data_IF_731873940050
#
_entry.id   IF_731873940050
#
_cell.length_a   1.000
_cell.length_b   1.000
_cell.length_c   1.000
_cell.angle_alpha   90.00
_cell.angle_beta   90.00
_cell.angle_gamma   90.00
#
_symmetry.space_group_name_H-M   'P 1'
#
loop_
_entity.id
_entity.type
_entity.pdbx_description
1 polymer ?
#
# COMPACT_ATOMS: atom_id res chain seq x y z
N UNK A 1 1.35 2.49 10.25
CA UNK A 1 1.43 3.28 9.45
C UNK A 1 0.07 3.05 9.07
N UNK A 2 -0.26 4.24 9.18
CA UNK A 2 -1.78 4.45 9.05
C UNK A 2 -1.48 5.03 7.36
N UNK A 3 -2.61 4.24 6.48
CA UNK A 3 -2.29 4.77 4.63
C UNK A 3 -3.64 5.23 4.84
N UNK A 4 -3.85 6.33 4.32
CA UNK A 4 -4.95 7.58 4.53
C UNK A 4 -5.96 7.39 3.60
N UNK A 5 -7.15 7.49 2.93
CA UNK A 5 -7.72 7.30 1.78
C UNK A 5 -6.79 7.70 0.96
N UNK A 6 -6.91 6.86 -0.74
CA UNK A 6 -6.24 7.06 -1.72
C UNK A 6 -7.21 8.27 -2.49
N UNK A 7 -6.11 9.05 -2.88
CA UNK A 7 -7.09 10.47 -3.58
C UNK A 7 -7.68 9.76 -4.85
N UNK A 8 -8.65 10.31 -5.36
CA UNK A 8 -9.61 10.35 -6.34
C UNK A 8 -8.72 10.01 -7.62
N UNK A 9 -7.89 10.69 -7.96
CA UNK A 9 -6.37 11.20 -9.14
C UNK A 9 -5.64 9.50 -9.29
N UNK A 10 -5.11 9.39 -7.93
CA UNK A 10 -4.64 7.77 -7.96
C UNK A 10 -5.72 6.47 -8.20
N UNK A 11 -6.96 6.82 -7.37
CA UNK A 11 -7.91 5.46 -8.26
C UNK A 11 -8.18 5.61 -9.71
N UNK A 12 -8.24 6.73 -10.22
CA UNK A 12 -8.49 7.10 -11.58
C UNK A 12 -7.26 6.17 -12.74
N UNK A 13 -6.11 7.05 -11.85
CA UNK A 13 -4.80 5.91 -13.09
C UNK A 13 -4.59 4.37 -12.84
N UNK A 14 -4.86 4.29 -11.30
CA UNK A 14 -4.95 3.00 -11.36
C UNK A 14 -5.82 1.90 -12.27
N UNK A 15 -7.35 2.82 -12.30
CA UNK A 15 -8.52 2.00 -13.78
C UNK A 15 -8.35 2.26 -15.03
N UNK A 16 -7.40 3.29 -14.98
CA UNK A 16 -6.77 3.28 -16.43
C UNK A 16 -5.70 2.95 -16.50
N UNK A 17 -4.85 2.58 -16.04
CA UNK A 17 -3.69 0.91 -16.17
C UNK A 17 -4.03 -0.19 -16.18
N UNK A 18 -5.30 -0.71 -15.50
CA UNK A 18 -5.84 -1.74 -15.14
C UNK A 18 -6.64 -2.34 -16.62
N UNK A 19 -7.45 -1.37 -17.44
CA UNK A 19 -7.60 -1.39 -18.16
C UNK A 19 -7.10 -1.25 -19.86
N UNK A 20 -5.93 -0.62 -19.51
CA UNK A 20 -4.33 -0.83 -20.50
C UNK A 20 -4.01 -2.29 -20.82
N UNK A 21 -4.11 -3.40 -19.10
CA UNK A 21 -4.22 -4.62 -19.33
C UNK A 21 -4.99 -5.68 -19.47
N UNK A 22 -5.93 -5.15 -19.83
CA UNK A 22 -7.43 -5.82 -20.15
C UNK A 22 -7.62 -6.27 -19.00
N UNK A 23 -7.39 -5.96 -17.66
CA UNK A 23 -7.84 -6.20 -16.52
C UNK A 23 -9.34 -5.53 -15.94
N UNK A 24 -10.73 -5.72 -15.47
CA UNK A 24 -11.44 -4.76 -14.85
C UNK A 24 -10.61 -3.81 -14.01
N UNK A 25 -11.81 -1.80 -14.31
CA UNK A 25 -11.24 -1.08 -13.15
C UNK A 25 -11.36 -1.21 -12.06
N UNK A 26 -12.10 -2.22 -11.50
CA UNK A 26 -12.73 -2.41 -9.97
C UNK A 26 -11.58 -4.05 -9.70
N UNK A 27 -11.61 -4.25 -8.51
CA UNK A 27 -11.47 -5.63 -7.64
C UNK A 27 -12.54 -5.52 -6.78
N UNK A 28 -13.60 -6.72 -6.95
CA UNK A 28 -14.90 -6.30 -6.50
C UNK A 28 -15.37 -8.03 -5.77
N UNK A 29 -14.36 -8.90 -6.51
CA UNK A 29 -14.02 -10.05 -5.82
C UNK A 29 -13.56 -10.17 -4.06
N UNK A 30 -14.40 -10.99 -3.30
CA UNK A 30 -14.06 -10.92 -1.95
C UNK A 30 -12.36 -11.53 -1.36
N UNK A 31 -12.84 -12.79 -1.97
CA UNK A 31 -11.61 -13.69 -1.42
C UNK A 31 -10.35 -12.88 -2.26
N UNK A 32 -10.83 -12.25 -3.51
CA UNK A 32 -9.12 -11.54 -4.08
C UNK A 32 -8.89 -10.42 -3.16
N UNK A 33 -9.83 -9.88 -2.77
CA UNK A 33 -9.50 -8.56 -1.52
C UNK A 33 -8.71 -9.23 0.01
N UNK A 34 -9.07 -10.40 -0.04
CA UNK A 34 -8.71 -11.05 1.27
C UNK A 34 -7.32 -11.45 1.15
N UNK A 35 -6.72 -12.35 0.30
CA UNK A 35 -5.85 -12.66 -0.60
C UNK A 35 -4.49 -11.49 -0.64
N UNK A 36 -5.15 -10.41 -1.54
CA UNK A 36 -3.97 -9.02 -1.36
C UNK A 36 -3.99 -8.25 -0.18
N UNK A 37 -4.74 -8.37 0.88
CA UNK A 37 -5.09 -8.15 2.05
C UNK A 37 -3.80 -9.07 3.05
N UNK A 38 -4.18 -10.23 2.70
CA UNK A 38 -3.16 -10.69 3.68
C UNK A 38 -1.27 -10.62 3.32
N UNK A 39 -0.97 -10.92 1.79
CA UNK A 39 -0.05 -10.34 1.01
C UNK A 39 0.51 -9.28 1.09
N UNK A 40 -0.18 -8.08 1.44
CA UNK A 40 0.19 -6.78 1.81
C UNK A 40 0.95 -6.88 3.62
N UNK A 41 -0.33 -7.25 4.23
CA UNK A 41 0.42 -7.37 5.95
C UNK A 41 1.20 -8.21 5.67
N UNK A 42 1.95 -9.23 5.03
CA UNK A 42 2.93 -10.04 5.25
C UNK A 42 4.21 -9.34 4.81
N UNK A 43 3.99 -8.76 3.74
CA UNK A 43 5.29 -8.57 3.02
C UNK A 43 5.63 -7.24 3.50
N UNK A 44 4.47 -5.80 3.72
CA UNK A 44 4.92 -4.98 4.79
C UNK A 44 5.92 -5.27 6.15
N UNK A 45 5.35 -6.54 6.79
CA UNK A 45 5.79 -6.97 8.14
C UNK A 45 7.68 -7.42 7.86
N UNK A 46 7.16 -7.81 6.43
CA UNK A 46 8.39 -8.22 6.23
C UNK A 46 9.99 -7.04 6.20
N UNK A 47 9.72 -5.71 5.33
CA UNK A 47 10.10 -4.72 5.22
C UNK A 47 11.18 -4.26 6.67
N UNK A 48 12.36 -4.24 5.68
CA UNK A 48 12.86 -3.55 7.01
C UNK A 48 12.53 -2.60 7.06
N UNK A 49 12.93 -2.03 9.04
CA UNK A 49 12.21 -0.22 9.34
C UNK A 49 13.47 0.46 8.82
N UNK A 50 12.91 1.58 8.05
CA UNK A 50 13.83 2.58 7.54
C UNK A 50 14.58 3.01 8.71
N UNK A 51 16.03 2.82 8.53
CA UNK A 51 16.94 3.27 9.60
C UNK A 51 17.10 4.64 9.77
N UNK A 52 16.11 5.46 9.30
CA UNK A 52 16.10 6.27 9.51
C UNK A 52 15.52 7.71 10.27
N UNK A 53 14.54 6.58 10.68
CA UNK A 53 13.52 6.88 11.87
C UNK A 53 14.08 6.64 13.26
N UNK A 54 15.31 5.86 13.29
CA UNK A 54 16.16 5.95 14.91
C UNK A 54 16.29 7.19 15.04
N UNK A 55 17.03 7.85 14.18
CA UNK A 55 18.23 8.90 13.68
C UNK A 55 17.73 10.07 14.88
N UNK A 56 16.36 10.38 14.26
CA UNK A 56 15.65 11.73 14.28
C UNK A 56 15.16 11.01 16.13
N UNK A 57 14.98 10.23 16.36
CA UNK A 57 14.56 9.61 18.14
C UNK A 57 15.72 10.03 19.32
N UNK A 58 16.91 9.31 18.67
CA UNK A 58 18.23 9.08 19.39
C UNK A 58 18.18 11.03 19.50
N UNK A 59 18.17 11.69 18.70
CA UNK A 59 18.89 13.06 18.48
C UNK A 59 18.35 13.97 19.19
N UNK A 60 16.74 13.65 19.43
CA UNK A 60 16.23 14.35 20.61
C UNK A 60 16.31 14.07 21.85
N UNK A 61 16.50 13.06 22.36
CA UNK A 61 16.51 12.01 23.74
C UNK A 61 18.27 12.77 23.88
N UNK A 62 19.10 13.53 23.44
CA UNK A 62 20.11 13.99 23.60
C UNK A 62 20.35 15.71 23.70
#
# INVERSE_FOLDING_TARGET
MWVGPTSEQTRRLVAESRLRQGLPPRIEHPAVIESLALFLRNTLATLPPDRDQDRDNDRRAA
#
